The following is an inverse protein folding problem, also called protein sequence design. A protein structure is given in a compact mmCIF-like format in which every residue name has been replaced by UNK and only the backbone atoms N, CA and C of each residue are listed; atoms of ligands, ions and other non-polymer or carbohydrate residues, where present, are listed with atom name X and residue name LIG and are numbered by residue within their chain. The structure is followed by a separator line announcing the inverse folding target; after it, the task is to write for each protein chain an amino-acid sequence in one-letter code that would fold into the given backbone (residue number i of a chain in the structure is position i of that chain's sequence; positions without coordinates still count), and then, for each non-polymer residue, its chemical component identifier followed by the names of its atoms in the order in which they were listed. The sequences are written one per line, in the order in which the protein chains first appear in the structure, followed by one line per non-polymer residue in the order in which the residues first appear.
data_IF_602955523600
#
_entry.id   IF_602955523600
#
_cell.length_a   1.000
_cell.length_b   1.000
_cell.length_c   1.000
_cell.angle_alpha   90.00
_cell.angle_beta   90.00
_cell.angle_gamma   90.00
#
_symmetry.space_group_name_H-M   'P 1'
#
loop_
_entity.id
_entity.type
_entity.pdbx_description
1 polymer ?
#
# COMPACT_ATOMS: atom_id res chain seq x y z
N UNK A 1 -0.90 11.27 -6.68
CA UNK A 1 0.00 10.21 -5.69
C UNK A 1 0.99 10.55 -6.23
N UNK A 2 2.03 10.54 -4.88
CA UNK A 2 2.89 10.89 -3.99
C UNK A 2 4.04 10.14 -5.23
N UNK A 3 5.20 10.78 -5.86
CA UNK A 3 6.36 9.96 -6.24
C UNK A 3 7.16 8.91 -5.81
N UNK A 4 6.97 9.09 -4.41
CA UNK A 4 7.37 7.68 -3.73
C UNK A 4 6.08 6.81 -3.59
N UNK A 5 4.64 7.00 -3.84
CA UNK A 5 4.26 5.88 -4.32
C UNK A 5 3.76 5.14 -5.32
N UNK A 6 4.33 6.01 -6.25
CA UNK A 6 4.32 5.57 -7.55
C UNK A 6 5.45 4.97 -7.71
N UNK A 7 6.98 4.80 -7.57
CA UNK A 7 7.68 3.94 -7.82
C UNK A 7 7.81 3.12 -6.92
N UNK A 8 7.00 2.65 -5.95
CA UNK A 8 6.59 1.37 -4.84
C UNK A 8 5.77 0.60 -5.57
N UNK A 9 4.52 1.07 -5.67
CA UNK A 9 3.25 0.48 -6.60
C UNK A 9 4.35 -0.20 -8.00
N UNK A 10 4.93 0.34 -8.56
CA UNK A 10 5.79 -0.15 -9.71
C UNK A 10 6.72 -0.99 -9.10
N UNK A 11 7.48 -0.80 -8.25
CA UNK A 11 8.46 -1.57 -7.77
C UNK A 11 7.96 -3.29 -7.03
N UNK A 12 6.86 -3.33 -6.30
CA UNK A 12 5.78 -4.23 -5.79
C UNK A 12 5.00 -5.33 -7.28
N UNK A 13 4.38 -4.37 -7.96
CA UNK A 13 3.87 -4.72 -8.95
C UNK A 13 5.13 -5.56 -10.29
N UNK A 14 6.10 -5.55 -10.22
CA UNK A 14 7.42 -6.21 -11.01
C UNK A 14 7.46 -7.05 -9.77
N UNK A 15 7.35 -7.23 -8.81
CA UNK A 15 7.60 -8.64 -8.02
C UNK A 15 6.42 -9.11 -7.28
N UNK A 16 5.10 -8.87 -8.39
CA UNK A 16 4.06 -10.14 -8.79
C UNK A 16 3.02 -9.61 -8.07
N UNK A 17 3.43 -8.32 -7.18
CA UNK A 17 2.17 -8.02 -6.40
C UNK A 17 1.07 -7.95 -7.11
N UNK A 18 -0.40 -7.85 -6.56
CA UNK A 18 -1.37 -7.04 -7.29
C UNK A 18 -2.29 -6.52 -6.61
N UNK A 19 -2.96 -4.93 -7.09
CA UNK A 19 -3.03 -4.06 -6.90
C UNK A 19 -4.95 -4.42 -6.37
N UNK A 20 -4.93 -4.72 -5.03
CA UNK A 20 -6.25 -4.75 -4.53
C UNK A 20 -7.56 -3.42 -4.52
N UNK A 21 -6.83 -2.37 -4.50
CA UNK A 21 -7.60 -0.65 -4.44
C UNK A 21 -6.79 -0.25 -3.45
N UNK A 22 -7.76 1.19 -3.32
CA UNK A 22 -6.94 2.62 -2.88
C UNK A 22 -8.02 2.65 -1.40
N UNK A 23 -7.43 2.64 -0.21
CA UNK A 23 -8.15 3.11 0.84
C UNK A 23 -7.74 3.99 1.96
N UNK A 24 -8.39 4.50 2.81
CA UNK A 24 -8.52 5.62 3.95
C UNK A 24 -7.57 4.73 5.18
N UNK A 25 -6.53 5.05 5.98
CA UNK A 25 -5.96 3.96 7.50
C UNK A 25 -6.62 4.76 8.26
N UNK A 26 -7.71 4.65 9.10
CA UNK A 26 -8.13 5.46 10.11
C UNK A 26 -6.84 4.63 11.36
N UNK A 27 -6.19 5.28 12.40
CA UNK A 27 -5.45 5.01 13.61
C UNK A 27 -4.96 6.65 14.15
N UNK A 28 -3.84 6.17 15.58
CA UNK A 28 -3.41 7.32 15.63
C UNK A 28 -2.12 7.79 15.27
N UNK A 29 -1.51 9.36 14.85
CA UNK A 29 -0.77 9.46 14.11
C UNK A 29 -1.01 9.42 12.68
N UNK A 30 -2.09 8.50 12.49
CA UNK A 30 -2.87 8.77 10.80
C UNK A 30 -3.50 9.86 10.21
N UNK A 31 -3.11 10.50 9.87
CA UNK A 31 -4.25 11.51 8.50
C UNK A 31 -4.95 11.39 7.53
N UNK A 32 -6.44 11.25 8.18
CA UNK A 32 -7.52 11.12 7.38
C UNK A 32 -7.77 11.31 5.93
N UNK A 33 -6.88 12.33 5.60
CA UNK A 33 -6.55 12.35 4.28
C UNK A 33 -5.72 11.69 2.96
N UNK A 34 -5.06 11.07 3.57
CA UNK A 34 -3.60 10.30 2.97
C UNK A 34 -4.21 8.92 2.43
N UNK A 35 -4.65 8.80 0.93
CA UNK A 35 -4.85 7.93 0.64
C UNK A 35 -3.60 6.76 0.44
N UNK A 36 -4.01 5.42 0.74
CA UNK A 36 -3.09 3.93 0.38
C UNK A 36 -3.23 3.44 -0.55
N UNK A 37 -2.17 3.02 -1.13
CA UNK A 37 -2.53 2.33 -1.73
C UNK A 37 -2.47 0.33 -1.58
N UNK A 38 -3.34 -0.23 -1.58
CA UNK A 38 -3.15 -2.11 -1.26
C UNK A 38 -3.08 -2.21 -2.58
N UNK A 39 -1.77 -3.53 -2.06
CA UNK A 39 -1.61 -4.37 -2.36
C UNK A 39 -1.25 -5.75 -2.18
N UNK A 40 -1.39 -6.74 -2.43
CA UNK A 40 -1.39 -8.02 -1.96
C UNK A 40 -0.80 -9.28 -2.74
N UNK A 41 0.33 -10.23 -2.13
CA UNK A 41 0.93 -11.23 -2.81
C UNK A 41 -0.01 -12.39 -1.78
N UNK A 42 0.93 -13.45 -2.94
CA UNK A 42 0.53 -14.93 -1.90
C UNK A 42 -0.74 -14.70 -1.74
N UNK A 43 -1.58 -15.09 -3.21
CA UNK A 43 -3.70 -15.58 -2.99
C UNK A 43 -4.09 -14.55 -1.62
N UNK A 44 -3.61 -13.05 -1.54
CA UNK A 44 -4.12 -12.54 -0.79
C UNK A 44 -3.69 -12.50 1.00
N UNK A 45 -2.31 -13.91 1.15
CA UNK A 45 -1.99 -13.97 2.42
C UNK A 45 -1.35 -12.80 2.98
N UNK A 46 -0.61 -11.80 2.25
CA UNK A 46 0.21 -10.55 2.82
C UNK A 46 -0.23 -9.30 2.19
N UNK A 47 -0.79 -8.55 2.97
CA UNK A 47 -0.50 -7.28 2.11
C UNK A 47 -0.24 -6.26 2.42
N UNK A 48 0.00 -5.04 1.81
CA UNK A 48 1.06 -3.89 1.60
C UNK A 48 0.16 -2.72 1.74
N UNK A 49 0.20 -1.58 2.50
CA UNK A 49 -0.32 -0.36 2.18
C UNK A 49 0.64 0.71 2.00
N UNK A 50 1.06 1.45 0.90
CA UNK A 50 2.15 2.69 0.40
C UNK A 50 1.23 3.81 0.80
N UNK A 51 1.81 4.64 1.93
CA UNK A 51 1.94 5.54 2.37
C UNK A 51 2.91 6.92 1.45
N UNK A 52 2.40 7.88 1.56
CA UNK A 52 3.15 8.95 0.82
C UNK A 52 4.63 8.70 1.28
N UNK A 53 4.97 8.51 2.30
CA UNK A 53 6.38 8.64 2.66
C UNK A 53 7.04 6.94 3.15
N UNK A 54 6.04 5.82 3.68
CA UNK A 54 6.43 4.65 4.06
C UNK A 54 5.76 3.66 3.28
N UNK A 55 6.03 2.33 4.22
CA UNK A 55 5.39 1.12 3.74
C UNK A 55 4.78 0.18 5.24
N UNK A 56 3.94 -0.18 4.87
CA UNK A 56 2.94 -1.24 6.15
C UNK A 56 2.82 -2.19 5.61
N UNK A 57 3.62 -3.19 5.96
CA UNK A 57 3.13 -4.87 5.70
C UNK A 57 2.05 -5.61 6.96
N UNK A 58 1.19 -5.70 6.39
CA UNK A 58 -0.09 -6.79 7.21
C UNK A 58 -0.11 -8.12 6.58
N UNK A 59 0.24 -9.19 7.57
CA UNK A 59 -0.52 -10.08 7.05
C UNK A 59 -2.24 -10.16 7.30
N UNK A 60 -2.67 -10.66 6.21
CA UNK A 60 -4.32 -10.43 5.99
C UNK A 60 -4.94 -11.69 7.22
#
# INVERSE_FOLDING_TARGET
MSPYQEQKVTELKRLGWSEVGKRHLTGPGRTPAKQVYELSCLQGKLQVFVYPAELIYQTA
#
